data_IF_349109483643
#
_entry.id   IF_349109483643
#
_cell.length_a   1.000
_cell.length_b   1.000
_cell.length_c   1.000
_cell.angle_alpha   90.00
_cell.angle_beta   90.00
_cell.angle_gamma   90.00
#
_symmetry.space_group_name_H-M   'P 1'
#
loop_
_entity.id
_entity.type
_entity.pdbx_description
1 polymer ?
#
# COMPACT_ATOMS: atom_id res chain seq x y z
N UNK A 1 -0.20 17.15 -25.16
CA UNK A 1 -0.49 16.68 -24.50
C UNK A 1 -1.80 17.57 -23.46
N UNK A 2 -2.13 18.55 -24.04
CA UNK A 2 -3.08 19.47 -23.49
C UNK A 2 -4.20 18.84 -23.97
N UNK A 3 -4.42 18.40 -25.07
CA UNK A 3 -6.03 18.06 -25.70
C UNK A 3 -6.38 16.47 -24.65
N UNK A 4 -5.02 15.75 -24.39
CA UNK A 4 -5.20 14.11 -24.23
C UNK A 4 -5.75 14.75 -22.67
N UNK A 5 -5.46 15.73 -22.01
CA UNK A 5 -5.14 16.00 -20.77
C UNK A 5 -7.08 16.39 -20.31
N UNK A 6 -7.26 17.58 -21.24
CA UNK A 6 -9.21 17.37 -21.14
C UNK A 6 -9.97 16.70 -21.39
N UNK A 7 -9.47 15.85 -22.38
CA UNK A 7 -10.05 14.48 -22.84
C UNK A 7 -10.69 13.34 -21.13
N UNK A 8 -9.63 13.22 -20.07
CA UNK A 8 -9.19 12.49 -19.32
C UNK A 8 -9.43 12.81 -17.91
N UNK A 9 -9.82 14.22 -17.78
CA UNK A 9 -10.06 15.12 -16.80
C UNK A 9 -10.60 14.37 -16.06
N UNK A 10 -12.23 14.36 -16.53
CA UNK A 10 -13.24 13.60 -15.98
C UNK A 10 -12.97 12.56 -15.26
N UNK A 11 -12.24 11.66 -15.73
CA UNK A 11 -11.93 10.01 -15.08
C UNK A 11 -10.95 10.23 -13.97
N UNK A 12 -9.97 11.32 -14.27
CA UNK A 12 -8.31 11.82 -12.98
C UNK A 12 -9.41 12.46 -11.97
N UNK A 13 -10.12 12.85 -12.28
CA UNK A 13 -11.04 13.99 -11.21
C UNK A 13 -11.86 12.77 -9.80
N UNK A 14 -12.13 12.18 -11.05
CA UNK A 14 -13.88 11.03 -10.01
C UNK A 14 -12.37 10.09 -9.36
N UNK A 15 -11.22 9.65 -10.40
CA UNK A 15 -10.73 8.83 -9.54
C UNK A 15 -9.83 8.91 -8.34
N UNK A 16 -9.20 9.81 -8.32
CA UNK A 16 -8.48 10.39 -7.19
C UNK A 16 -9.12 10.61 -5.80
N UNK A 17 -9.97 11.14 -5.54
CA UNK A 17 -10.83 11.22 -4.23
C UNK A 17 -10.79 9.74 -3.58
N UNK A 18 -11.69 9.00 -4.41
CA UNK A 18 -11.67 7.07 -4.27
C UNK A 18 -10.10 6.59 -3.96
N UNK A 19 -9.14 7.06 -4.66
CA UNK A 19 -7.30 6.88 -4.01
C UNK A 19 -7.61 7.00 -2.43
N UNK A 20 -7.85 8.40 -2.48
CA UNK A 20 -7.25 8.55 -0.99
C UNK A 20 -8.39 8.23 -0.04
N UNK A 21 -9.23 8.16 -0.25
CA UNK A 21 -10.59 8.11 0.89
C UNK A 21 -10.66 6.55 0.65
N UNK A 22 -10.24 5.66 0.04
CA UNK A 22 -10.26 4.19 0.23
C UNK A 22 -8.95 3.83 1.04
N UNK A 23 -7.63 5.02 0.64
CA UNK A 23 -5.99 4.63 1.52
C UNK A 23 -6.89 5.40 3.51
N UNK A 24 -6.94 6.22 3.71
CA UNK A 24 -7.69 6.61 4.58
C UNK A 24 -8.27 4.88 5.14
N UNK A 25 -9.25 4.91 4.72
CA UNK A 25 -10.18 3.81 5.02
C UNK A 25 -9.29 2.59 5.36
N UNK A 26 -8.41 2.35 4.98
CA UNK A 26 -7.64 1.05 4.76
C UNK A 26 -6.37 1.42 6.07
N UNK A 27 -6.06 2.68 6.52
CA UNK A 27 -5.41 3.26 7.81
C UNK A 27 -5.84 2.64 8.98
N UNK A 28 -7.59 3.68 9.05
CA UNK A 28 -8.40 3.19 10.36
C UNK A 28 -8.75 1.65 10.31
N UNK A 29 -8.43 0.67 9.13
CA UNK A 29 -8.49 -0.68 9.50
C UNK A 29 -7.24 -1.34 10.32
N UNK A 30 -5.94 -0.92 9.52
CA UNK A 30 -4.80 -1.47 9.87
C UNK A 30 -4.53 -0.84 11.49
N UNK A 31 -4.81 0.24 11.96
CA UNK A 31 -4.75 0.87 13.08
C UNK A 31 -5.82 -0.09 14.08
N UNK A 32 -6.79 -0.18 13.60
CA UNK A 32 -7.79 -1.54 14.49
C UNK A 32 -7.07 -2.50 14.85
N UNK A 33 -6.62 -3.25 13.60
CA UNK A 33 -5.98 -4.56 13.58
C UNK A 33 -4.58 -4.36 14.71
N UNK A 34 -4.23 -3.43 14.07
CA UNK A 34 -2.99 -3.61 15.26
C UNK A 34 -3.23 -3.43 17.11
N UNK A 35 -3.94 -2.69 17.08
CA UNK A 35 -4.68 -2.62 18.44
C UNK A 35 -5.54 -3.79 19.10
N UNK A 36 -5.91 -4.75 18.39
CA UNK A 36 -6.87 -5.83 18.70
C UNK A 36 -5.57 -6.79 18.88
N UNK A 37 -4.68 -6.82 17.76
CA UNK A 37 -3.21 -7.90 17.98
C UNK A 37 -2.16 -7.66 19.40
N UNK A 38 -2.25 -6.17 19.85
CA UNK A 38 -1.55 -5.94 21.16
C UNK A 38 -2.76 -6.31 22.07
N UNK A 39 -4.05 -5.90 22.19
CA UNK A 39 -4.60 -5.92 23.36
C UNK A 39 -4.29 -7.95 23.49
N UNK A 40 -4.12 -8.85 22.59
CA UNK A 40 -4.36 -10.34 22.37
C UNK A 40 -2.81 -10.28 23.13
N UNK A 41 -2.10 -9.81 22.06
CA UNK A 41 -0.40 -9.80 22.93
C UNK A 41 -0.45 -9.82 24.83
N UNK A 42 -1.03 -8.85 24.91
CA UNK A 42 -0.70 -8.04 26.41
C UNK A 42 -1.55 -9.72 27.19
N UNK A 43 -2.72 -9.79 26.71
CA UNK A 43 -3.49 -11.12 27.48
C UNK A 43 -3.10 -12.51 27.80
N UNK A 44 -2.17 -12.77 26.55
CA UNK A 44 -1.98 -14.00 26.36
C UNK A 44 -0.30 -13.78 27.20
N UNK A 45 0.34 -12.84 26.36
CA UNK A 45 1.73 -12.44 27.63
C UNK A 45 1.86 -12.18 28.99
N UNK A 46 0.98 -11.39 29.59
CA UNK A 46 0.65 -11.26 30.62
C UNK A 46 0.54 -13.24 31.69
N UNK A 47 -0.71 -13.88 31.38
CA UNK A 47 -0.83 -15.20 31.55
C UNK A 47 0.48 -16.07 31.11
N UNK A 48 0.94 -15.76 29.98
CA UNK A 48 2.23 -17.06 29.93
C UNK A 48 3.93 -16.31 30.62
N UNK A 49 3.56 -15.61 30.86
CA UNK A 49 5.42 -14.00 31.86
C UNK A 49 4.65 -15.38 32.91
N UNK A 50 3.42 -15.12 33.37
CA UNK A 50 3.61 -15.60 35.40
C UNK A 50 3.59 -17.15 35.10
N UNK A 51 3.00 -17.95 34.28
CA UNK A 51 3.53 -19.47 34.03
C UNK A 51 4.79 -19.49 34.18
N UNK A 52 5.82 -18.97 33.52
CA UNK A 52 7.21 -19.02 33.66
C UNK A 52 8.08 -19.20 34.59
N UNK A 53 7.35 -18.03 35.20
CA UNK A 53 8.27 -17.15 36.49
C UNK A 53 7.10 -17.63 37.64
N UNK A 54 6.28 -18.60 37.91
CA UNK A 54 5.71 -19.59 39.31
C UNK A 54 6.88 -19.77 40.06
N UNK A 55 6.81 -19.78 41.48
CA UNK A 55 7.47 -19.51 42.67
C UNK A 55 7.03 -20.88 43.42
N UNK A 56 5.64 -20.80 43.26
CA UNK A 56 4.93 -22.02 44.03
C UNK A 56 4.05 -22.36 43.27
N UNK A 57 3.05 -23.46 43.99
CA UNK A 57 1.93 -23.92 43.13
C UNK A 57 0.46 -22.86 43.43
N UNK A 58 0.72 -21.68 43.90
CA UNK A 58 -0.42 -21.09 43.74
C UNK A 58 -0.25 -19.84 42.75
N UNK A 59 1.09 -19.51 42.19
CA UNK A 59 1.78 -18.91 41.26
C UNK A 59 1.04 -20.23 39.94
N UNK A 60 1.26 -20.69 39.53
CA UNK A 60 1.12 -22.15 38.35
C UNK A 60 -0.69 -21.89 38.50
N UNK A 61 -1.32 -21.92 39.80
CA UNK A 61 -3.08 -21.74 39.83
C UNK A 61 -3.63 -20.70 39.83
N UNK A 62 -2.84 -19.99 39.91
CA UNK A 62 -3.05 -18.20 39.40
C UNK A 62 -2.63 -17.93 37.85
N UNK A 63 -1.37 -18.78 37.03
CA UNK A 63 -1.11 -18.44 35.81
C UNK A 63 -2.13 -19.19 34.97
N UNK A 64 -2.96 -20.51 35.17
CA UNK A 64 -4.01 -21.55 34.80
C UNK A 64 -5.11 -20.58 34.88
N UNK A 65 -5.30 -20.11 36.19
CA UNK A 65 -6.65 -19.33 36.26
C UNK A 65 -6.85 -18.06 35.24
N UNK A 66 -5.42 -17.30 35.13
CA UNK A 66 -5.12 -16.20 33.95
C UNK A 66 -5.57 -16.74 32.74
N UNK A 67 -4.99 -17.75 32.40
CA UNK A 67 -4.99 -18.42 31.08
C UNK A 67 -6.32 -19.01 31.05
N UNK A 68 -6.83 -19.22 31.87
CA UNK A 68 -8.55 -19.91 31.82
C UNK A 68 -9.10 -18.93 31.82
N UNK A 69 -9.08 -17.82 32.33
CA UNK A 69 -10.12 -16.09 31.83
C UNK A 69 -9.45 -16.00 30.80
N UNK A 70 -8.50 -16.22 30.25
CA UNK A 70 -8.44 -15.49 28.54
C UNK A 70 -9.00 -16.17 27.57
N UNK A 71 -9.05 -17.57 27.94
CA UNK A 71 -9.92 -18.65 26.83
C UNK A 71 -11.26 -19.04 27.16
N UNK A 72 -12.31 -18.78 28.78
CA UNK A 72 -13.13 -18.96 28.92
C UNK A 72 -13.76 -18.10 30.16
N UNK A 73 -13.42 -17.26 30.27
CA UNK A 73 -13.81 -16.18 30.89
C UNK A 73 -15.03 -15.65 30.70
N UNK A 74 -15.48 -14.53 31.02
CA UNK A 74 -16.76 -14.13 31.01
C UNK A 74 -17.43 -13.56 29.80
N UNK A 75 -16.45 -13.63 28.68
CA UNK A 75 -16.44 -13.29 27.46
C UNK A 75 -16.81 -13.96 26.23
N UNK A 76 -18.10 -14.40 25.14
CA UNK A 76 -18.36 -14.67 24.03
C UNK A 76 -17.21 -13.21 23.25
N UNK A 77 -17.09 -12.15 23.66
CA UNK A 77 -16.47 -10.85 23.08
C UNK A 77 -14.98 -11.55 22.69
N UNK A 78 -14.59 -12.20 23.74
CA UNK A 78 -12.88 -12.98 23.27
C UNK A 78 -13.16 -13.38 21.96
N UNK A 79 -14.06 -14.77 22.35
CA UNK A 79 -14.26 -15.20 21.20
C UNK A 79 -14.46 -15.18 19.85
N UNK A 80 -15.20 -13.81 20.05
CA UNK A 80 -16.19 -12.94 18.74
C UNK A 80 -14.70 -12.46 18.23
N UNK A 81 -13.88 -11.72 19.12
CA UNK A 81 -12.47 -11.24 18.93
C UNK A 81 -11.60 -11.51 17.96
N UNK A 82 -11.33 -12.79 18.35
CA UNK A 82 -10.53 -13.68 17.79
C UNK A 82 -10.91 -14.16 16.89
N UNK A 83 -12.49 -14.34 16.33
CA UNK A 83 -13.23 -14.72 14.95
C UNK A 83 -13.06 -13.44 14.08
N UNK A 84 -13.17 -12.39 15.11
CA UNK A 84 -12.59 -11.35 14.31
C UNK A 84 -11.74 -10.81 13.68
N UNK A 85 -10.84 -11.11 13.78
CA UNK A 85 -9.15 -11.09 13.39
C UNK A 85 -9.14 -11.39 11.78
N UNK A 86 -9.46 -12.78 11.77
CA UNK A 86 -9.53 -13.41 10.20
C UNK A 86 -9.91 -12.57 9.73
N UNK A 87 -11.02 -12.01 9.89
CA UNK A 87 -11.99 -10.98 8.60
C UNK A 87 -11.39 -9.88 8.70
N UNK A 88 -10.75 -9.07 9.92
CA UNK A 88 -10.39 -7.64 9.76
C UNK A 88 -9.10 -7.97 8.56
N UNK A 89 -8.40 -9.01 8.88
CA UNK A 89 -7.39 -9.12 8.21
C UNK A 89 -7.79 -9.40 6.86
N UNK A 90 -8.59 -9.68 6.68
CA UNK A 90 -9.39 -10.33 5.38
C UNK A 90 -10.11 -8.78 4.47
N UNK A 91 -10.38 -8.34 5.19
CA UNK A 91 -10.74 -6.52 4.85
C UNK A 91 -9.24 -5.72 4.88
N UNK A 92 -8.90 -5.40 5.55
CA UNK A 92 -7.60 -4.83 5.44
C UNK A 92 -6.32 -5.02 3.87
N UNK A 93 -6.25 -6.88 3.63
CA UNK A 93 -6.13 -6.90 2.35
C UNK A 93 -6.93 -7.07 1.46
N UNK A 94 -8.26 -7.10 1.24
CA UNK A 94 -9.19 -6.80 0.08
C UNK A 94 -8.89 -5.03 0.12
N UNK A 95 -8.77 -4.14 1.04
CA UNK A 95 -8.50 -2.56 0.86
C UNK A 95 -7.25 -2.23 0.24
N UNK A 96 -6.03 -2.81 0.47
CA UNK A 96 -5.00 -2.77 0.23
C UNK A 96 -4.87 -3.06 -0.98
N UNK A 97 -5.36 -4.08 -1.73
CA UNK A 97 -5.82 -4.33 -2.96
C UNK A 97 -6.27 -3.57 -4.14
N UNK A 98 -7.41 -2.70 -3.16
CA UNK A 98 -8.30 -2.04 -4.11
C UNK A 98 -7.71 -0.52 -4.42
N UNK A 99 -6.95 -0.01 -3.52
CA UNK A 99 -6.29 0.92 -3.41
C UNK A 99 -5.02 1.21 -4.34
N UNK A 100 -4.46 -0.40 -4.36
CA UNK A 100 -3.58 -0.26 -5.32
C UNK A 100 -4.04 -0.14 -6.60
N UNK A 101 -5.10 -1.02 -6.87
CA UNK A 101 -6.02 -0.94 -8.17
C UNK A 101 -6.09 0.16 -8.26
N UNK A 102 -6.67 0.83 -8.06
CA UNK A 102 -7.59 2.47 -8.58
C UNK A 102 -6.02 3.16 -8.67
N UNK A 103 -4.55 2.92 -8.04
CA UNK A 103 -3.43 3.85 -7.80
C UNK A 103 -3.15 3.20 -9.38
N UNK A 104 -3.30 1.97 -9.54
CA UNK A 104 -2.95 1.66 -11.00
C UNK A 104 -3.72 2.10 -12.43
N UNK A 105 -5.20 2.07 -11.97
CA UNK A 105 -5.60 3.00 -13.27
C UNK A 105 -4.82 4.23 -13.32
N UNK A 106 -5.17 5.17 -12.54
CA UNK A 106 -4.60 6.10 -12.16
C UNK A 106 -3.23 6.71 -13.15
N UNK A 107 -2.41 5.60 -13.07
CA UNK A 107 -0.72 5.62 -13.36
C UNK A 107 -1.15 4.87 -14.95
N UNK A 108 -2.01 4.31 -15.34
CA UNK A 108 -2.63 3.94 -16.70
C UNK A 108 -3.18 5.22 -17.76
N UNK A 109 -3.79 6.07 -17.10
CA UNK A 109 -3.80 7.51 -18.08
C UNK A 109 -2.80 8.15 -18.46
N UNK A 110 -1.60 7.72 -17.12
CA UNK A 110 -0.56 8.64 -17.90
C UNK A 110 0.24 7.91 -18.64
N UNK A 111 0.79 6.83 -18.86
CA UNK A 111 1.20 6.22 -19.36
C UNK A 111 0.55 5.97 -21.21
N UNK A 112 -0.83 6.01 -20.91
CA UNK A 112 -1.36 6.27 -22.36
C UNK A 112 -1.44 7.61 -22.50
N UNK A 113 -1.17 8.98 -22.00
CA UNK A 113 -0.96 9.87 -22.30
C UNK A 113 0.49 10.09 -22.58
N UNK A 114 1.16 9.17 -22.53
CA UNK A 114 2.78 8.94 -23.05
C UNK A 114 2.56 8.39 -24.66
N UNK A 115 2.07 7.63 -24.15
CA UNK A 115 1.37 6.17 -26.01
C UNK A 115 0.81 7.51 -26.84
N UNK A 116 -0.24 7.98 -26.45
CA UNK A 116 -1.15 8.55 -27.62
C UNK A 116 -0.71 10.16 -28.11
N UNK A 117 -0.11 10.61 -27.39
CA UNK A 117 0.73 11.99 -27.33
C UNK A 117 2.53 11.58 -28.33
N UNK A 118 2.94 10.98 -27.79
CA UNK A 118 4.17 10.72 -28.05
C UNK A 118 4.79 9.66 -29.30
N UNK A 119 3.82 8.76 -29.18
CA UNK A 119 4.38 7.43 -30.13
C UNK A 119 4.97 6.42 -29.00
N UNK A 120 5.10 6.84 -27.58
CA UNK A 120 5.96 5.96 -26.72
C UNK A 120 6.61 6.85 -25.52
N UNK A 121 7.56 5.65 -25.05
CA UNK A 121 8.67 6.42 -24.12
C UNK A 121 9.83 7.20 -24.44
N UNK A 122 10.34 6.53 -25.68
CA UNK A 122 11.68 7.31 -26.19
C UNK A 122 11.37 8.38 -26.56
N UNK A 123 10.21 8.43 -27.33
CA UNK A 123 9.82 9.95 -27.90
C UNK A 123 9.42 11.13 -26.94
N UNK A 124 8.83 10.65 -25.84
CA UNK A 124 8.75 11.70 -24.66
C UNK A 124 9.39 12.32 -24.22
N UNK A 125 9.40 13.80 -23.64
CA UNK A 125 10.36 14.34 -22.97
C UNK A 125 10.09 14.27 -21.36
N UNK A 126 11.02 14.29 -20.81
CA UNK A 126 11.50 13.40 -19.99
C UNK A 126 10.57 14.29 -18.67
N UNK A 127 9.79 15.16 -18.30
CA UNK A 127 9.58 15.83 -17.68
C UNK A 127 10.00 16.42 -16.09
N UNK A 128 9.33 16.20 -15.06
CA UNK A 128 10.29 16.52 -13.47
C UNK A 128 11.28 15.43 -13.15
N UNK A 129 12.56 15.85 -12.74
CA UNK A 129 13.24 14.70 -11.85
C UNK A 129 12.62 14.28 -10.74
N UNK A 130 13.10 12.99 -10.77
CA UNK A 130 12.44 11.90 -9.55
C UNK A 130 13.86 11.37 -8.59
N UNK A 131 14.06 11.90 -7.14
CA UNK A 131 15.34 11.64 -6.72
C UNK A 131 16.44 12.17 -7.78
N UNK A 132 17.40 11.40 -7.81
CA UNK A 132 19.38 11.88 -8.20
C UNK A 132 18.80 11.45 -9.81
N UNK A 133 18.48 10.25 -10.37
CA UNK A 133 18.30 9.98 -11.59
C UNK A 133 17.47 9.29 -12.37
N UNK A 134 15.82 9.47 -11.77
CA UNK A 134 14.66 9.03 -12.85
C UNK A 134 14.30 10.66 -13.01
N UNK A 135 13.58 10.45 -14.20
CA UNK A 135 12.16 10.79 -14.89
C UNK A 135 10.97 10.69 -14.86
N UNK A 136 10.28 11.96 -14.82
CA UNK A 136 8.69 11.80 -14.37
C UNK A 136 8.48 10.38 -15.78
N UNK A 137 8.26 10.26 -17.32
CA UNK A 137 8.47 9.66 -18.02
C UNK A 137 8.75 8.47 -17.48
N UNK A 138 9.79 7.97 -17.44
CA UNK A 138 10.25 6.29 -17.07
C UNK A 138 9.33 6.01 -15.72
N UNK A 139 9.11 6.76 -14.39
CA UNK A 139 8.79 6.75 -13.75
C UNK A 139 7.65 6.17 -13.58
N UNK A 140 6.55 7.02 -14.40
CA UNK A 140 5.35 6.67 -14.85
C UNK A 140 4.84 5.57 -15.45
N UNK A 141 5.89 5.21 -16.59
CA UNK A 141 6.10 3.94 -17.80
C UNK A 141 6.04 2.46 -16.83
N UNK A 142 7.56 2.83 -16.23
CA UNK A 142 7.89 1.26 -15.32
C UNK A 142 6.64 0.91 -14.29
N UNK A 143 6.72 2.07 -13.51
CA UNK A 143 5.42 1.83 -12.19
C UNK A 143 4.37 1.26 -13.20
N UNK A 144 3.88 1.08 -14.32
CA UNK A 144 2.58 0.71 -14.76
C UNK A 144 2.86 -0.58 -15.19
N UNK A 145 4.07 -0.98 -15.88
CA UNK A 145 4.82 -2.13 -16.22
C UNK A 145 4.58 -3.14 -14.92
N UNK A 146 5.11 -2.44 -13.77
CA UNK A 146 4.90 -3.29 -12.78
C UNK A 146 3.92 -3.50 -12.40
N UNK A 147 3.22 -2.73 -12.06
CA UNK A 147 1.50 -2.84 -11.57
C UNK A 147 0.45 -3.84 -12.74
N UNK A 148 0.96 -4.30 -13.80
CA UNK A 148 0.76 -5.26 -14.80
C UNK A 148 1.73 -6.69 -14.46
N UNK A 149 2.31 -6.24 -14.32
CA UNK A 149 3.20 -7.62 -13.92
C UNK A 149 3.91 -8.32 -12.71
N UNK A 150 3.70 -7.88 -11.59
CA UNK A 150 3.86 -7.91 -10.09
C UNK A 150 3.91 -9.47 -9.54
N UNK A 151 2.90 -9.80 -10.41
CA UNK A 151 2.42 -11.45 -9.68
C UNK A 151 3.56 -12.10 -10.57
N UNK A 152 4.16 -11.57 -11.17
CA UNK A 152 5.08 -12.60 -12.12
C UNK A 152 6.64 -12.72 -11.26
N UNK A 153 6.35 -11.98 -10.66
CA UNK A 153 8.27 -11.77 -9.62
C UNK A 153 8.96 -11.61 -10.39
N UNK A 154 9.30 -11.57 -11.53
CA UNK A 154 10.51 -11.90 -12.56
C UNK A 154 10.24 -9.62 -13.15
N UNK A 155 10.32 -9.20 -12.85
CA UNK A 155 10.39 -7.77 -13.30
C UNK A 155 11.31 -7.61 -14.33
N UNK A 156 10.89 -6.95 -15.46
CA UNK A 156 11.97 -6.59 -16.45
C UNK A 156 12.98 -6.05 -16.04
N UNK A 157 14.02 -5.94 -16.89
CA UNK A 157 15.33 -5.27 -16.39
C UNK A 157 14.63 -3.37 -16.48
N UNK A 158 14.19 -2.50 -16.92
CA UNK A 158 14.00 -1.55 -17.25
C UNK A 158 13.04 -1.28 -15.81
N UNK A 159 12.33 -2.14 -15.39
CA UNK A 159 11.29 -1.81 -14.18
C UNK A 159 12.21 -2.47 -12.93
N UNK A 160 13.11 -3.32 -13.49
CA UNK A 160 14.01 -2.94 -11.73
C UNK A 160 14.96 -2.09 -11.49
N UNK A 161 15.78 -1.59 -12.46
CA UNK A 161 17.02 -0.51 -12.75
C UNK A 161 15.92 1.06 -12.32
N UNK A 162 14.59 0.66 -12.30
CA UNK A 162 14.08 1.97 -11.86
C UNK A 162 13.61 2.07 -10.79
N UNK A 163 13.25 0.89 -10.51
CA UNK A 163 12.82 0.71 -8.60
C UNK A 163 13.94 0.92 -7.89
N UNK A 164 14.92 -0.19 -8.19
CA UNK A 164 16.12 -0.25 -7.26
C UNK A 164 16.51 1.29 -7.01
N UNK A 165 16.68 2.02 -8.69
CA UNK A 165 17.24 3.37 -8.33
C UNK A 165 16.19 4.31 -6.93
N UNK A 166 14.90 4.63 -7.36
CA UNK A 166 14.19 5.27 -6.31
C UNK A 166 14.33 4.48 -4.96
N UNK A 167 14.41 3.16 -4.76
CA UNK A 167 14.90 2.66 -3.54
C UNK A 167 16.13 3.12 -2.88
N UNK A 168 17.57 3.27 -3.79
CA UNK A 168 18.28 4.13 -3.29
C UNK A 168 18.48 5.52 -3.06
N UNK A 169 17.63 6.29 -3.83
CA UNK A 169 17.89 7.83 -4.15
C UNK A 169 16.31 9.09 -3.33
N UNK A 170 15.01 7.07 -2.94
CA UNK A 170 14.15 8.62 -2.61
C UNK A 170 13.46 7.47 -1.12
N UNK A 171 13.15 5.83 -1.57
CA UNK A 171 12.58 5.72 0.05
C UNK A 171 12.87 3.65 -0.18
N UNK A 172 13.82 3.47 0.74
CA UNK A 172 13.66 1.71 0.46
C UNK A 172 12.37 1.41 0.35
N UNK A 173 11.22 1.33 1.24
CA UNK A 173 10.05 0.47 0.41
C UNK A 173 10.01 0.01 -0.94
N UNK A 174 10.29 1.00 -1.77
CA UNK A 174 10.72 0.48 -3.03
C UNK A 174 11.22 -0.56 -3.53
N UNK A 175 12.10 -1.34 -2.82
CA UNK A 175 12.75 -2.38 -2.83
C UNK A 175 11.38 -3.89 -2.53
N UNK A 176 10.24 -3.25 -2.23
CA UNK A 176 9.00 -4.50 -2.55
C UNK A 176 8.52 -4.42 -4.08
N UNK A 177 8.95 -3.84 -4.90
CA UNK A 177 8.60 -3.62 -6.26
C UNK A 177 8.54 -5.17 -7.03
N UNK A 178 9.05 -6.17 -6.20
CA UNK A 178 9.08 -7.76 -6.75
C UNK A 178 7.88 -8.86 -5.64
N UNK A 179 7.50 -8.29 -4.99
CA UNK A 179 6.66 -8.62 -3.54
C UNK A 179 4.86 -8.27 -3.85
N UNK A 180 5.00 -7.51 -4.38
CA UNK A 180 3.36 -6.38 -4.39
C UNK A 180 3.47 -5.61 -4.87
N UNK A 181 2.39 -4.90 -6.04
CA UNK A 181 2.21 -3.53 -6.34
C UNK A 181 2.75 -2.29 -5.95
N UNK A 182 3.04 -1.47 -6.50
CA UNK A 182 3.79 -0.43 -6.00
C UNK A 182 3.07 0.98 -6.33
N UNK A 183 1.83 0.89 -7.23
CA UNK A 183 1.17 2.04 -7.75
C UNK A 183 0.86 2.87 -6.86
N UNK A 184 0.32 2.18 -5.67
CA UNK A 184 0.29 3.57 -4.62
C UNK A 184 1.18 4.22 -4.14
N UNK A 185 2.01 3.62 -3.89
CA UNK A 185 3.24 4.15 -3.44
C UNK A 185 3.88 5.21 -4.60
N UNK A 186 3.75 4.73 -5.71
CA UNK A 186 3.88 5.67 -6.86
C UNK A 186 3.13 7.18 -6.95
N UNK A 187 2.17 7.01 -6.80
CA UNK A 187 1.25 7.78 -6.64
C UNK A 187 1.46 8.81 -5.84
N UNK A 188 1.98 8.35 -4.14
CA UNK A 188 2.49 8.92 -3.36
C UNK A 188 3.40 10.00 -3.63
N UNK A 189 4.64 8.75 -4.16
CA UNK A 189 5.80 9.62 -4.48
C UNK A 189 5.75 11.04 -5.64
N UNK A 190 4.88 10.91 -6.15
CA UNK A 190 4.47 12.04 -7.72
C UNK A 190 4.00 12.88 -6.94
N UNK A 191 3.10 12.71 -5.63
CA UNK A 191 2.39 14.03 -5.17
C UNK A 191 1.08 13.92 -5.75
N UNK A 192 0.55 12.80 -6.24
CA UNK A 192 -0.74 12.94 -7.50
C UNK A 192 -2.01 12.87 -6.23
N UNK A 193 -2.01 14.07 -5.36
CA UNK A 193 -3.21 14.70 -4.62
C UNK A 193 -4.64 15.10 -5.29
N UNK A 194 -4.42 15.75 -6.31
CA UNK A 194 -5.26 16.57 -7.13
C UNK A 194 -5.01 15.89 -8.30
N UNK A 195 -6.22 16.25 -9.16
CA UNK A 195 -6.36 16.69 -10.70
C UNK A 195 -5.41 17.30 -11.21
N UNK A 196 -5.31 18.54 -10.46
CA UNK A 196 -4.17 19.80 -10.88
C UNK A 196 -2.44 19.21 -10.25
N UNK A 197 -2.12 18.46 -9.55
CA UNK A 197 -0.96 17.57 -9.70
C UNK A 197 -0.54 17.07 -10.66
N UNK A 198 -1.78 16.11 -10.79
CA UNK A 198 -1.38 14.40 -12.04
C UNK A 198 -0.82 15.66 -13.29
N UNK A 199 -2.12 16.81 -13.81
CA UNK A 199 -2.59 17.54 -14.75
C UNK A 199 -0.75 18.38 -15.17
N UNK A 200 -0.41 18.99 -13.99
CA UNK A 200 0.86 19.42 -13.99
C UNK A 200 1.91 18.56 -14.65
N UNK A 201 1.86 17.63 -14.01
CA UNK A 201 3.00 16.00 -14.12
C UNK A 201 3.01 15.80 -15.56
N UNK A 202 1.79 15.73 -16.35
CA UNK A 202 1.22 15.53 -17.48
C UNK A 202 1.77 16.57 -18.61
N UNK A 203 1.21 17.59 -18.12
CA UNK A 203 1.62 18.93 -19.32
C UNK A 203 3.71 19.29 -19.31
N UNK A 204 4.01 18.45 -18.33
CA UNK A 204 5.47 18.85 -18.21
C UNK A 204 6.46 17.74 -19.31
N UNK A 205 5.30 16.52 -20.12
CA UNK A 205 5.91 15.76 -20.97
C UNK A 205 5.27 16.44 -22.22
N UNK A 206 5.06 17.32 -22.25
CA UNK A 206 4.90 18.07 -23.75
C UNK A 206 5.86 18.67 -24.29
#
# INVERSE_FOLDING_TARGET
MSKYVDEIRHAVTSLLPLIWDEYEALQDLEARLDGLRKQMEAEYGRAAWLALNAENAEDVGLATGMQWDAYWGPDKEHHDQSAALPDLQAAVEAHRFSVDALAAALIQYGKQGISAVHGGLVPSPDGRQIGNSQRLKNVVWQARNQALHWEDRSPHKPVAACFDALAAEVDPVFRDYTQRNMSFEIVKLLGWRSSGAFEADLLSLA
#
